data_IF_688646403758
#
_entry.id   IF_688646403758
#
_cell.length_a   1.000
_cell.length_b   1.000
_cell.length_c   1.000
_cell.angle_alpha   90.00
_cell.angle_beta   90.00
_cell.angle_gamma   90.00
#
_symmetry.space_group_name_H-M   'P 1'
#
loop_
_entity.id
_entity.type
_entity.pdbx_description
1 polymer ?
#
# COMPACT_ATOMS: atom_id res chain seq x y z
N UNK A 1 -25.17 -8.44 -2.60
CA UNK A 1 -23.88 -7.25 -2.47
C UNK A 1 -22.83 -8.21 -2.94
N UNK A 2 -21.99 -7.71 -4.28
CA UNK A 2 -20.45 -8.76 -4.62
C UNK A 2 -20.03 -8.33 -3.08
N UNK A 3 -18.72 -9.50 -3.18
CA UNK A 3 -18.14 -9.27 -2.14
C UNK A 3 -16.82 -8.76 -2.31
N UNK A 4 -16.70 -7.62 -1.37
CA UNK A 4 -15.46 -7.01 -1.72
C UNK A 4 -13.95 -7.53 -2.17
N UNK A 5 -12.83 -7.63 -3.36
CA UNK A 5 -11.95 -8.37 -3.36
C UNK A 5 -11.04 -8.20 -2.16
N UNK A 6 -10.15 -8.98 -1.66
CA UNK A 6 -8.90 -8.77 -0.74
C UNK A 6 -7.84 -7.61 -1.07
N UNK A 7 -7.59 -7.61 -2.58
CA UNK A 7 -6.84 -7.01 -2.91
C UNK A 7 -7.55 -5.22 -2.53
N UNK A 8 -8.99 -5.37 -3.35
CA UNK A 8 -9.43 -4.01 -2.91
C UNK A 8 -9.47 -3.36 -1.57
N UNK A 9 -9.62 -4.23 -1.34
CA UNK A 9 -9.70 -3.98 0.70
C UNK A 9 -8.27 -3.24 1.48
N UNK A 10 -7.31 -4.32 0.90
CA UNK A 10 -5.67 -3.11 1.04
C UNK A 10 -5.21 -2.26 0.73
N UNK A 11 -5.85 -2.35 -0.84
CA UNK A 11 -5.68 -1.42 -1.25
C UNK A 11 -6.24 0.21 -0.29
N UNK A 12 -8.02 -0.02 -0.66
CA UNK A 12 -8.36 0.64 0.22
C UNK A 12 -7.45 1.40 1.71
N UNK A 13 -7.16 0.55 2.64
CA UNK A 13 -6.49 0.64 3.26
C UNK A 13 -5.02 1.01 3.48
N UNK A 14 -4.31 1.00 2.30
CA UNK A 14 -3.03 2.16 2.29
C UNK A 14 -3.44 3.37 1.67
N UNK A 15 -4.81 3.66 0.78
CA UNK A 15 -5.15 4.60 1.13
C UNK A 15 -5.45 5.61 1.99
N UNK A 16 -6.44 5.21 3.28
CA UNK A 16 -6.77 5.71 4.25
C UNK A 16 -5.22 5.71 4.96
N UNK A 17 -4.24 4.92 5.40
CA UNK A 17 -3.08 5.39 6.04
C UNK A 17 -2.05 6.17 5.38
N UNK A 18 -2.23 6.47 3.99
CA UNK A 18 -1.45 7.76 3.37
C UNK A 18 -2.46 9.20 3.67
N UNK A 19 -3.61 8.92 4.05
CA UNK A 19 -4.38 10.03 4.63
C UNK A 19 -5.14 10.54 3.45
N UNK A 20 -5.26 9.73 2.21
CA UNK A 20 -5.79 10.27 0.77
C UNK A 20 -7.38 9.78 1.24
N UNK A 21 -8.19 10.96 0.69
CA UNK A 21 -9.80 10.35 0.72
C UNK A 21 -9.88 9.74 -0.84
N UNK A 22 -10.89 9.72 -0.95
CA UNK A 22 -11.58 9.41 -2.37
C UNK A 22 -11.33 9.79 -3.14
N UNK A 23 -12.21 11.35 -3.16
CA UNK A 23 -11.62 12.32 -4.17
C UNK A 23 -10.33 12.86 -4.57
N UNK A 24 -9.41 12.90 -3.59
CA UNK A 24 -7.83 12.73 -3.74
C UNK A 24 -7.10 11.98 -4.18
N UNK A 25 -7.56 10.51 -4.05
CA UNK A 25 -7.31 9.52 -4.96
C UNK A 25 -7.60 9.30 -6.40
N UNK A 26 -9.02 9.96 -6.87
CA UNK A 26 -9.53 9.55 -7.81
C UNK A 26 -9.08 10.66 -8.77
N UNK A 27 -8.83 11.93 -8.22
CA UNK A 27 -7.96 12.66 -8.85
C UNK A 27 -6.61 12.50 -9.25
N UNK A 28 -5.60 11.80 -8.44
CA UNK A 28 -4.19 11.86 -7.91
C UNK A 28 -4.07 10.06 -9.58
N UNK A 29 -5.23 9.52 -9.74
CA UNK A 29 -5.20 7.83 -10.51
C UNK A 29 -5.38 8.76 -11.72
N UNK A 30 -6.77 9.42 -11.86
CA UNK A 30 -7.44 10.18 -13.00
C UNK A 30 -8.65 9.16 -13.38
N UNK A 31 -8.58 8.39 -12.34
CA UNK A 31 -10.25 7.31 -11.98
C UNK A 31 -11.28 8.31 -11.37
N UNK A 32 -12.67 8.22 -12.18
CA UNK A 32 -13.60 9.12 -11.81
C UNK A 32 -14.35 8.47 -10.64
N UNK A 33 -14.31 9.47 -9.61
CA UNK A 33 -14.69 9.94 -8.32
C UNK A 33 -15.70 8.41 -8.26
N UNK A 34 -16.62 8.48 -8.72
CA UNK A 34 -18.07 7.79 -8.70
C UNK A 34 -17.48 5.90 -8.92
N UNK A 35 -16.39 6.11 -10.27
CA UNK A 35 -15.55 4.71 -10.15
C UNK A 35 -15.30 3.82 -9.23
N UNK A 36 -14.61 4.95 -8.75
CA UNK A 36 -13.46 4.91 -7.31
C UNK A 36 -14.33 4.04 -6.25
N UNK A 37 -15.48 5.05 -5.94
CA UNK A 37 -16.81 4.61 -5.14
C UNK A 37 -16.97 3.30 -5.64
N UNK A 38 -17.22 2.85 -6.29
CA UNK A 38 -18.18 1.92 -6.81
C UNK A 38 -17.11 0.35 -6.71
N UNK A 39 -16.04 0.77 -6.88
CA UNK A 39 -14.53 -0.12 -6.85
C UNK A 39 -14.20 -0.47 -5.42
N UNK A 40 -14.47 0.82 -4.56
CA UNK A 40 -13.87 0.30 -3.13
C UNK A 40 -15.15 -0.37 -2.27
N UNK A 41 -16.61 -0.20 -2.54
CA UNK A 41 -17.46 -1.04 -2.09
C UNK A 41 -17.90 -2.32 -2.78
N UNK A 42 -16.64 -2.95 -3.78
CA UNK A 42 -16.61 -3.83 -4.34
C UNK A 42 -18.65 -3.89 -5.62
N UNK A 43 -19.07 -2.89 -6.04
CA UNK A 43 -19.92 -2.72 -6.82
C UNK A 43 -19.12 -3.04 -8.04
N UNK A 44 -18.50 -3.00 -8.57
CA UNK A 44 -17.71 -3.28 -9.77
C UNK A 44 -16.56 -4.07 -9.46
N UNK A 45 -15.60 -4.99 -10.58
CA UNK A 45 -14.68 -4.95 -10.31
C UNK A 45 -13.29 -4.35 -11.01
N UNK A 46 -12.27 -4.24 -10.20
CA UNK A 46 -11.05 -3.41 -10.69
C UNK A 46 -10.07 -4.21 -11.59
N UNK A 47 -9.93 -3.14 -12.70
CA UNK A 47 -9.26 -3.80 -14.08
C UNK A 47 -7.91 -3.74 -13.08
N UNK A 48 -7.08 -4.28 -14.04
CA UNK A 48 -5.22 -4.57 -13.82
C UNK A 48 -4.72 -2.75 -14.08
N UNK A 49 -5.46 -1.94 -15.19
CA UNK A 49 -5.04 -0.94 -15.24
C UNK A 49 -5.35 -0.05 -14.09
N UNK A 50 -6.70 0.02 -13.72
CA UNK A 50 -6.53 0.52 -12.24
C UNK A 50 -6.08 0.33 -10.96
N UNK A 51 -5.56 -0.73 -10.78
CA UNK A 51 -4.54 -1.84 -9.83
C UNK A 51 -3.64 -0.85 -10.17
N UNK A 52 -2.69 -0.82 -11.13
CA UNK A 52 -1.48 -0.08 -11.32
C UNK A 52 -1.55 1.22 -11.45
N UNK A 53 -2.82 2.33 -11.91
CA UNK A 53 -2.65 3.47 -11.18
C UNK A 53 -2.53 3.81 -9.55
N UNK A 54 -3.42 2.79 -8.84
CA UNK A 54 -3.86 3.21 -7.51
C UNK A 54 -1.92 2.43 -6.97
N UNK A 55 -1.24 1.40 -7.53
CA UNK A 55 -0.14 1.64 -6.78
C UNK A 55 0.85 2.45 -7.02
N UNK A 56 0.62 2.81 -7.95
CA UNK A 56 1.80 4.20 -8.32
C UNK A 56 1.33 5.24 -7.42
N UNK A 57 0.03 5.68 -7.48
CA UNK A 57 -0.18 7.13 -6.25
C UNK A 57 0.55 6.62 -4.85
N UNK A 58 -0.23 5.42 -4.08
CA UNK A 58 0.40 4.94 -2.90
C UNK A 58 1.88 4.78 -2.48
N UNK A 59 2.35 4.69 -4.15
CA UNK A 59 4.09 4.42 -3.77
C UNK A 59 4.25 2.63 -3.39
N UNK A 60 3.28 1.59 -3.36
CA UNK A 60 3.53 0.33 -3.13
C UNK A 60 3.66 -0.82 -4.24
N UNK A 61 3.83 -2.17 -4.06
CA UNK A 61 4.23 -2.84 -4.80
C UNK A 61 3.30 -4.04 -5.01
N UNK A 62 3.43 -5.31 -5.73
CA UNK A 62 2.42 -6.63 -5.68
C UNK A 62 2.65 -7.23 -4.28
N UNK A 63 4.15 -7.08 -3.43
CA UNK A 63 4.73 -7.53 -2.68
C UNK A 63 3.71 -6.92 -1.42
N UNK A 64 4.07 -5.65 -1.33
CA UNK A 64 3.20 -5.18 -0.36
C UNK A 64 1.73 -5.32 -0.11
N UNK A 65 1.28 -5.59 -0.96
CA UNK A 65 -0.42 -6.09 -1.52
C UNK A 65 -0.19 -7.66 -0.92
N UNK A 66 0.54 -8.26 -1.19
CA UNK A 66 0.49 -9.92 -0.68
C UNK A 66 0.35 -10.18 0.78
N UNK A 67 1.77 -9.61 0.90
CA UNK A 67 2.05 -9.37 2.67
C UNK A 67 1.00 -8.80 3.41
N UNK A 68 0.19 -7.82 2.96
CA UNK A 68 -1.06 -7.17 3.49
C UNK A 68 -2.14 -7.83 3.71
N UNK A 69 -2.31 -8.52 2.54
CA UNK A 69 -3.38 -9.38 2.73
C UNK A 69 -3.35 -11.11 3.28
N UNK A 70 -1.61 -11.47 3.62
CA UNK A 70 -1.57 -12.56 4.16
C UNK A 70 -1.54 -12.52 5.69
N UNK A 71 -0.90 -11.47 6.04
CA UNK A 71 -0.19 -11.28 7.58
C UNK A 71 -1.00 -10.24 8.28
N UNK A 72 -2.32 -9.09 7.31
CA UNK A 72 -2.70 -8.16 8.06
C UNK A 72 -1.29 -6.76 8.38
N UNK A 73 -0.36 -7.19 7.73
CA UNK A 73 1.08 -6.32 8.19
C UNK A 73 0.74 -5.16 7.21
N UNK A 74 0.94 -3.84 6.99
CA UNK A 74 0.81 -3.05 6.24
C UNK A 74 2.25 -1.84 6.31
N UNK A 75 3.33 -2.95 6.78
CA UNK A 75 4.98 -2.10 7.17
C UNK A 75 5.04 -1.46 6.16
N UNK A 76 5.46 -0.42 5.26
CA UNK A 76 6.37 0.02 4.30
C UNK A 76 7.58 0.29 4.75
N UNK A 77 8.04 0.53 3.51
CA UNK A 77 9.79 0.57 3.20
C UNK A 77 10.24 2.16 4.29
N UNK A 78 9.03 2.95 3.77
CA UNK A 78 9.32 4.17 4.58
C UNK A 78 9.17 4.06 6.17
N UNK A 79 8.39 3.20 6.57
CA UNK A 79 8.02 2.57 8.03
C UNK A 79 9.36 2.45 8.63
N UNK A 80 9.70 1.44 8.15
CA UNK A 80 11.40 0.94 8.70
C UNK A 80 12.33 2.09 8.37
N UNK A 81 12.00 2.92 7.77
CA UNK A 81 13.26 4.62 7.71
C UNK A 81 12.69 4.97 8.78
N UNK A 82 11.56 4.90 9.40
CA UNK A 82 11.37 6.56 10.24
C UNK A 82 11.76 5.38 11.33
N UNK A 83 11.14 4.16 11.60
CA UNK A 83 11.69 3.63 12.58
C UNK A 83 13.02 3.46 13.15
N UNK A 84 13.93 3.24 11.56
CA UNK A 84 15.40 3.59 12.11
C UNK A 84 16.05 4.90 12.52
N UNK A 85 14.97 5.90 12.45
CA UNK A 85 15.50 7.24 13.15
C UNK A 85 15.37 7.64 14.90
N UNK A 86 14.64 6.96 15.37
CA UNK A 86 14.88 6.07 16.75
C UNK A 86 15.94 5.32 17.18
N UNK A 87 16.76 4.43 16.56
CA UNK A 87 17.48 3.76 16.59
C UNK A 87 19.62 5.00 16.57
N UNK A 88 20.07 4.27 17.51
CA UNK A 88 21.32 4.63 17.56
C UNK A 88 22.10 4.26 16.60
N UNK A 89 23.27 4.94 16.77
CA UNK A 89 24.52 4.22 15.23
C UNK A 89 24.95 3.23 15.27
N UNK A 90 24.78 2.71 16.65
CA UNK A 90 25.30 1.42 16.79
C UNK A 90 24.55 0.57 16.27
N UNK A 91 22.89 0.81 16.11
CA UNK A 91 21.82 -0.18 16.11
C UNK A 91 21.43 -0.32 15.12
N UNK A 92 21.50 1.27 14.21
CA UNK A 92 21.51 1.81 12.83
C UNK A 92 22.44 0.48 11.58
N UNK A 93 23.80 0.76 12.29
CA UNK A 93 24.83 -0.36 11.79
C UNK A 93 24.64 -1.40 11.57
N UNK A 94 24.16 -2.38 12.57
CA UNK A 94 23.71 -3.76 13.30
C UNK A 94 22.20 -4.06 11.61
N UNK A 95 21.47 -3.27 11.87
CA UNK A 95 20.02 -3.50 11.30
C UNK A 95 20.57 -3.46 9.45
N UNK A 96 21.54 -2.59 9.17
CA UNK A 96 21.78 -2.03 7.83
C UNK A 96 22.67 -3.60 7.29
N UNK A 97 23.37 -4.08 8.07
CA UNK A 97 24.64 -5.31 7.87
C UNK A 97 23.40 -6.26 7.92
N UNK A 98 22.22 -7.15 8.77
CA UNK A 98 21.31 -7.31 8.62
C UNK A 98 20.80 -7.32 7.21
N UNK A 99 20.01 -6.50 7.15
CA UNK A 99 19.22 -6.14 5.50
C UNK A 99 20.19 -6.54 4.42
N UNK A 100 21.79 -6.32 4.82
CA UNK A 100 22.65 -6.74 3.76
C UNK A 100 23.20 -8.11 3.77
N UNK A 101 22.65 -8.97 4.74
CA UNK A 101 23.01 -10.29 4.95
C UNK A 101 22.40 -10.94 4.19
N UNK A 102 20.62 -10.39 3.94
CA UNK A 102 19.71 -11.01 3.85
C UNK A 102 19.25 -10.96 2.42
N UNK A 103 20.15 -10.11 1.72
CA UNK A 103 20.31 -9.91 -0.24
C UNK A 103 21.58 -10.99 -0.72
N UNK A 104 21.91 -11.84 0.07
CA UNK A 104 22.70 -12.81 -0.33
C UNK A 104 22.29 -14.17 -0.16
#
# INVERSE_FOLDING_TARGET
MQKISRIVAVLRRFRELAGLSQEQMANKTGISISTLQRIESGVVEMKLSQLEKYMKVLNITLIDIDMATQKGDYVLEKDIAAASRLLTAKERRALLRFISDLRE
#
